data_IF_492598162105
#
_entry.id   IF_492598162105
#
_cell.length_a   1.000
_cell.length_b   1.000
_cell.length_c   1.000
_cell.angle_alpha   90.00
_cell.angle_beta   90.00
_cell.angle_gamma   90.00
#
_symmetry.space_group_name_H-M   'P 1'
#
loop_
_entity.id
_entity.type
_entity.pdbx_description
1 polymer ?
#
# COMPACT_ATOMS: atom_id res chain seq x y z
N UNK A 1 25.69 0.52 2.53
CA UNK A 1 25.22 -0.28 2.21
C UNK A 1 24.51 -0.11 0.95
N UNK A 2 24.57 -0.82 -0.03
CA UNK A 2 23.45 -0.67 -1.43
C UNK A 2 22.45 -1.78 -1.15
N UNK A 3 21.53 -1.37 -0.58
CA UNK A 3 20.18 -2.11 -0.55
C UNK A 3 19.99 -2.84 -1.49
N UNK A 4 20.60 -4.23 -1.88
CA UNK A 4 19.81 -4.88 -3.07
C UNK A 4 18.26 -4.82 -3.23
N UNK A 5 17.91 -4.01 -3.91
CA UNK A 5 16.67 -3.87 -4.32
C UNK A 5 15.56 -5.22 -5.01
N UNK A 6 17.00 -5.42 -6.03
CA UNK A 6 16.29 -6.27 -7.06
C UNK A 6 16.08 -7.24 -6.60
N UNK A 7 17.03 -7.82 -5.28
CA UNK A 7 16.35 -8.84 -4.43
C UNK A 7 15.18 -8.88 -3.45
N UNK A 8 15.17 -7.80 -2.97
CA UNK A 8 13.78 -7.31 -1.91
C UNK A 8 12.79 -7.40 -2.75
N UNK A 9 12.87 -7.11 -3.60
CA UNK A 9 11.43 -6.97 -4.62
C UNK A 9 11.12 -8.17 -5.52
N UNK A 10 11.98 -9.31 -5.43
CA UNK A 10 11.64 -10.77 -6.17
C UNK A 10 11.27 -11.74 -5.62
N UNK A 11 10.06 -11.99 -6.19
CA UNK A 11 9.49 -12.91 -5.47
C UNK A 11 10.11 -14.34 -6.14
N UNK A 12 11.15 -14.73 -6.64
CA UNK A 12 12.05 -15.86 -7.43
C UNK A 12 13.13 -15.87 -6.44
N UNK A 13 13.67 -14.60 -5.77
CA UNK A 13 14.54 -14.19 -4.81
C UNK A 13 14.37 -14.50 -3.35
N UNK A 14 12.50 -14.63 -3.02
CA UNK A 14 11.72 -15.44 -1.67
C UNK A 14 11.63 -16.23 -1.75
N UNK A 15 11.55 -17.51 -3.14
CA UNK A 15 11.36 -18.47 -3.31
C UNK A 15 12.86 -19.07 -2.80
N UNK A 16 14.13 -18.75 -3.11
CA UNK A 16 15.62 -19.23 -2.77
C UNK A 16 15.96 -19.41 -1.29
N UNK A 17 15.04 -17.90 -0.63
CA UNK A 17 15.26 -18.01 0.50
C UNK A 17 14.16 -18.74 1.50
N UNK A 18 13.34 -18.75 0.93
CA UNK A 18 12.35 -19.47 1.57
C UNK A 18 11.15 -20.38 0.77
N UNK A 19 11.06 -21.48 0.05
CA UNK A 19 10.57 -22.08 -0.69
C UNK A 19 8.93 -22.48 0.13
N UNK A 20 9.44 -22.89 0.88
CA UNK A 20 8.51 -23.14 1.87
C UNK A 20 7.54 -22.63 2.37
N UNK A 21 7.68 -21.05 2.87
CA UNK A 21 6.97 -20.03 3.37
C UNK A 21 5.81 -20.05 2.24
N UNK A 22 4.95 -19.77 3.31
CA UNK A 22 3.61 -19.40 2.88
C UNK A 22 3.51 -18.06 2.19
N UNK A 23 3.43 -17.66 0.78
CA UNK A 23 3.26 -16.38 -0.09
C UNK A 23 1.94 -15.82 0.16
N UNK A 24 0.73 -16.89 -0.11
CA UNK A 24 -0.37 -16.29 0.10
C UNK A 24 -1.27 -17.62 0.51
N UNK A 25 -2.53 -16.51 1.16
CA UNK A 25 -3.38 -17.30 1.17
C UNK A 25 -4.82 -17.32 0.66
N UNK A 26 -5.74 -18.41 0.44
CA UNK A 26 -7.02 -18.10 -0.35
C UNK A 26 -8.03 -18.74 0.23
N UNK A 27 -9.29 -18.07 1.23
CA UNK A 27 -10.11 -19.26 1.53
C UNK A 27 -9.53 -19.83 2.28
N UNK A 28 -8.70 -20.63 3.28
CA UNK A 28 -8.46 -21.67 4.18
C UNK A 28 -6.91 -22.18 3.23
N UNK A 29 -7.00 -22.20 1.68
CA UNK A 29 -5.68 -22.65 0.75
C UNK A 29 -4.33 -21.81 1.34
N UNK A 30 -3.48 -22.33 0.70
CA UNK A 30 -2.04 -21.85 0.92
C UNK A 30 -1.03 -22.64 -0.42
N UNK A 31 -0.51 -20.64 -1.05
CA UNK A 31 0.31 -21.13 -1.72
C UNK A 31 1.84 -20.44 -0.99
N UNK A 32 2.94 -22.03 -1.44
CA UNK A 32 4.40 -21.40 -1.10
C UNK A 32 5.17 -20.34 -1.66
N UNK A 33 6.03 -19.77 -1.71
CA UNK A 33 6.90 -18.78 -2.56
C UNK A 33 7.99 -19.52 -3.35
N UNK A 34 7.89 -20.76 -3.38
CA UNK A 34 8.13 -21.91 -4.49
C UNK A 34 7.10 -21.79 -5.57
N UNK A 35 6.08 -22.29 -4.83
CA UNK A 35 5.53 -22.49 -6.45
C UNK A 35 4.87 -21.32 -6.87
N UNK A 36 4.72 -19.99 -5.75
CA UNK A 36 4.51 -18.87 -6.41
C UNK A 36 5.72 -18.17 -7.35
N UNK A 37 7.02 -18.75 -7.61
CA UNK A 37 7.71 -18.53 -8.31
C UNK A 37 7.81 -19.09 -9.33
N UNK A 38 6.99 -20.38 -9.40
CA UNK A 38 6.84 -21.31 -10.65
C UNK A 38 5.70 -20.96 -11.71
N UNK A 39 4.48 -20.50 -10.93
CA UNK A 39 3.82 -19.52 -11.44
C UNK A 39 4.19 -18.32 -12.42
N UNK A 40 4.78 -17.58 -11.76
CA UNK A 40 5.73 -16.52 -11.89
C UNK A 40 6.62 -16.31 -13.09
N UNK A 41 7.83 -17.95 -13.56
CA UNK A 41 8.58 -18.13 -13.91
C UNK A 41 7.47 -18.59 -15.30
N UNK A 42 6.02 -18.94 -15.55
CA UNK A 42 5.41 -19.48 -16.34
C UNK A 42 4.66 -18.38 -17.14
N UNK A 43 4.71 -17.48 -15.92
CA UNK A 43 3.83 -16.34 -17.13
C UNK A 43 4.88 -15.34 -18.05
N UNK A 44 6.18 -15.39 -17.21
CA UNK A 44 6.97 -14.44 -17.94
C UNK A 44 7.26 -14.73 -19.30
N UNK A 45 7.28 -15.45 -20.11
CA UNK A 45 7.37 -15.55 -21.90
C UNK A 45 5.83 -15.06 -22.29
N UNK A 46 5.12 -14.91 -21.80
CA UNK A 46 3.65 -14.32 -22.25
C UNK A 46 3.17 -13.27 -22.04
N UNK A 47 3.83 -12.43 -21.11
CA UNK A 47 3.67 -11.00 -20.72
C UNK A 47 4.53 -10.15 -22.08
N UNK A 48 3.56 -9.33 -22.68
CA UNK A 48 3.61 -8.12 -23.71
C UNK A 48 4.95 -7.31 -23.10
N UNK A 49 5.59 -6.36 -24.78
CA UNK A 49 6.42 -5.89 -24.49
C UNK A 49 6.42 -4.33 -23.70
N UNK A 50 4.50 -4.28 -23.75
CA UNK A 50 4.34 -2.64 -23.09
C UNK A 50 5.09 -2.01 -22.54
N UNK A 51 5.09 -0.54 -22.41
CA UNK A 51 5.71 -0.03 -21.55
C UNK A 51 5.21 1.41 -21.44
N UNK A 52 4.44 1.62 -19.95
CA UNK A 52 4.16 0.92 -19.35
C UNK A 52 3.22 -0.53 -19.47
N UNK A 53 2.99 -1.51 -18.83
CA UNK A 53 2.08 -2.35 -18.93
C UNK A 53 0.85 -1.93 -18.56
N UNK A 54 -0.22 -2.13 -18.95
CA UNK A 54 -1.56 -1.82 -18.10
C UNK A 54 -2.00 -3.58 -17.71
N UNK A 55 -2.59 -2.94 -16.95
CA UNK A 55 -2.80 -4.11 -15.42
C UNK A 55 -4.30 -3.57 -14.88
N UNK A 56 -5.38 -4.20 -15.25
CA UNK A 56 -6.45 -4.16 -14.08
C UNK A 56 -6.45 -5.30 -13.11
N UNK A 57 -6.01 -3.72 -11.79
CA UNK A 57 -5.91 -4.71 -10.40
C UNK A 57 -6.99 -5.15 -9.95
N UNK A 58 -7.25 -6.39 -10.04
CA UNK A 58 -8.15 -7.24 -9.01
C UNK A 58 -7.17 -7.72 -8.04
N UNK A 59 -7.97 -7.78 -6.76
CA UNK A 59 -7.56 -8.66 -5.53
C UNK A 59 -7.40 -10.06 -5.44
N UNK A 60 -6.63 -10.50 -6.56
CA UNK A 60 -6.84 -12.32 -7.09
C UNK A 60 -5.63 -12.44 -7.62
N UNK A 61 -5.08 -14.07 -7.66
CA UNK A 61 -3.81 -14.57 -7.71
C UNK A 61 -3.53 -14.10 -9.22
N UNK A 62 -4.26 -14.07 -10.16
CA UNK A 62 -3.59 -13.88 -11.35
C UNK A 62 -3.03 -12.44 -11.51
N UNK A 63 -4.16 -11.36 -10.75
CA UNK A 63 -2.82 -10.03 -10.79
C UNK A 63 -2.06 -10.21 -9.97
N UNK A 64 -2.10 -10.79 -9.04
CA UNK A 64 -0.83 -11.17 -8.20
C UNK A 64 0.61 -11.35 -8.98
N UNK A 65 0.33 -12.09 -9.45
CA UNK A 65 1.11 -13.24 -10.25
C UNK A 65 1.78 -12.47 -11.45
N UNK A 66 0.78 -11.68 -11.85
CA UNK A 66 1.12 -10.66 -12.89
C UNK A 66 2.41 -9.72 -12.76
N UNK A 67 1.79 -8.85 -11.68
CA UNK A 67 2.47 -7.80 -11.08
C UNK A 67 3.77 -8.29 -10.57
N UNK A 68 3.88 -9.41 -9.77
CA UNK A 68 5.36 -10.09 -9.52
C UNK A 68 6.10 -10.33 -10.72
N UNK A 69 5.87 -10.88 -11.78
CA UNK A 69 6.24 -11.13 -12.89
C UNK A 69 7.13 -9.49 -14.03
N UNK A 70 5.94 -8.52 -13.20
CA UNK A 70 6.21 -7.31 -14.12
C UNK A 70 7.68 -7.21 -13.32
N UNK A 71 7.51 -7.08 -12.24
CA UNK A 71 8.53 -6.60 -11.43
C UNK A 71 9.89 -7.25 -11.63
N UNK A 72 9.72 -8.58 -11.70
CA UNK A 72 10.99 -9.60 -11.63
C UNK A 72 11.55 -8.90 -13.16
N UNK A 73 10.41 -8.51 -14.75
CA UNK A 73 11.25 -7.85 -15.60
C UNK A 73 11.68 -6.76 -15.90
N UNK A 74 11.33 -6.15 -14.35
CA UNK A 74 11.60 -4.34 -14.17
C UNK A 74 11.09 -3.74 -15.24
N UNK A 75 9.79 -4.64 -15.73
CA UNK A 75 8.97 -3.72 -16.59
C UNK A 75 8.25 -2.32 -16.03
N UNK A 76 8.00 -1.02 -16.20
CA UNK A 76 6.91 -0.16 -15.09
C UNK A 76 5.42 -1.07 -15.56
N UNK A 77 4.87 -0.94 -14.42
CA UNK A 77 3.19 -1.05 -14.36
C UNK A 77 2.57 -0.20 -14.20
N UNK A 78 1.42 -0.04 -15.23
CA UNK A 78 0.41 0.92 -15.21
C UNK A 78 -1.18 0.34 -14.73
N UNK A 79 -1.10 0.47 -13.39
CA UNK A 79 -2.33 -0.42 -12.59
C UNK A 79 -3.78 0.79 -13.12
N UNK A 80 -4.87 -0.28 -13.26
CA UNK A 80 -5.89 0.05 -13.53
C UNK A 80 -7.20 0.13 -12.35
N UNK A 81 -8.00 0.18 -11.81
CA UNK A 81 -9.23 -0.04 -10.59
C UNK A 81 -9.74 -0.70 -11.37
N UNK A 82 -10.16 -1.78 -11.02
CA UNK A 82 -11.48 -3.08 -11.80
C UNK A 82 -12.43 -2.38 -11.53
N UNK A 83 -12.89 -1.22 -10.89
CA UNK A 83 -14.48 -0.67 -10.64
C UNK A 83 -14.47 0.45 -11.53
N UNK A 84 -13.53 0.70 -12.29
CA UNK A 84 -13.76 1.48 -13.70
C UNK A 84 -14.50 1.22 -14.81
N UNK A 85 -15.45 1.84 -15.31
CA UNK A 85 -16.22 1.80 -16.14
C UNK A 85 -14.96 1.72 -17.31
N UNK A 86 -15.88 0.97 -18.42
CA UNK A 86 -15.30 1.03 -20.20
C UNK A 86 -14.40 2.55 -20.34
N UNK A 87 -15.25 3.08 -20.55
CA UNK A 87 -15.45 4.38 -20.87
C UNK A 87 -14.11 5.64 -19.96
N UNK A 88 -14.93 5.04 -18.46
CA UNK A 88 -13.45 5.90 -17.33
C UNK A 88 -12.37 5.92 -17.63
N UNK A 89 -11.99 4.21 -18.11
CA UNK A 89 -10.72 3.32 -18.34
C UNK A 89 -10.05 4.24 -19.90
N UNK A 90 -11.04 3.96 -21.05
CA UNK A 90 -10.80 4.63 -21.91
C UNK A 90 -10.19 6.08 -22.02
N UNK A 91 -11.12 7.03 -21.31
CA UNK A 91 -10.51 8.18 -20.47
C UNK A 91 -9.36 8.15 -20.21
N UNK A 92 -9.11 7.62 -18.83
CA UNK A 92 -7.82 7.62 -18.41
C UNK A 92 -6.41 7.15 -19.01
N UNK A 93 -6.65 6.54 -20.34
CA UNK A 93 -6.25 5.71 -21.14
C UNK A 93 -5.37 6.91 -22.75
N UNK A 94 -6.65 7.77 -22.43
CA UNK A 94 -6.38 8.72 -23.53
C UNK A 94 -5.81 9.81 -23.30
N UNK A 95 -6.06 9.87 -21.69
CA UNK A 95 -5.21 11.10 -20.92
C UNK A 95 -3.65 10.76 -21.13
N UNK A 96 -2.80 10.01 -21.01
CA UNK A 96 -1.29 9.46 -21.06
C UNK A 96 -1.27 9.54 -22.47
N UNK A 97 -1.81 8.74 -23.27
CA UNK A 97 -1.63 8.81 -25.16
C UNK A 97 -0.68 10.03 -25.43
N UNK A 98 0.43 9.76 -26.24
CA UNK A 98 1.08 10.70 -26.83
C UNK A 98 1.96 11.63 -25.72
N UNK A 99 2.09 11.13 -24.68
CA UNK A 99 3.52 11.39 -23.12
C UNK A 99 4.43 10.78 -23.58
N UNK A 100 5.62 11.38 -23.61
CA UNK A 100 7.36 10.69 -22.98
C UNK A 100 6.93 9.32 -22.45
N UNK A 101 7.37 8.66 -22.88
CA UNK A 101 7.62 7.04 -22.50
C UNK A 101 8.99 6.61 -21.73
N UNK A 102 9.76 8.00 -21.62
CA UNK A 102 10.86 7.71 -20.98
C UNK A 102 10.58 7.58 -19.29
N UNK A 103 10.44 6.25 -18.79
CA UNK A 103 10.84 6.07 -17.29
C UNK A 103 12.04 5.97 -16.86
N UNK A 104 12.62 6.53 -15.48
CA UNK A 104 13.24 5.87 -14.95
C UNK A 104 13.42 4.77 -14.95
N UNK A 105 14.94 4.01 -15.19
CA UNK A 105 15.07 2.02 -15.76
C UNK A 105 14.59 1.29 -14.55
N UNK A 106 14.48 2.46 -13.25
CA UNK A 106 14.10 1.77 -11.90
C UNK A 106 12.27 1.82 -11.46
N UNK A 107 11.79 1.99 -12.49
CA UNK A 107 10.01 2.45 -12.42
C UNK A 107 9.37 1.26 -12.16
N UNK A 108 8.93 1.41 -11.01
CA UNK A 108 7.89 0.06 -10.56
C UNK A 108 7.09 0.10 -10.98
N UNK A 109 5.66 0.99 -10.87
CA UNK A 109 4.41 1.48 -10.90
C UNK A 109 3.93 2.80 -10.96
N UNK A 110 3.09 2.54 -12.08
CA UNK A 110 2.38 4.07 -12.44
C UNK A 110 0.77 3.68 -11.66
N UNK A 111 0.53 5.21 -11.01
CA UNK A 111 -0.94 4.75 -10.28
C UNK A 111 -1.61 6.07 -10.47
N UNK A 112 -2.98 6.24 -10.97
CA UNK A 112 -3.27 6.99 -11.06
C UNK A 112 -4.29 7.92 -9.69
N UNK A 113 -3.70 8.99 -9.51
CA UNK A 113 -4.19 9.74 -7.89
C UNK A 113 -5.48 10.53 -7.96
N UNK A 114 -6.21 9.99 -7.03
CA UNK A 114 -7.51 11.17 -6.91
C UNK A 114 -7.17 12.27 -6.95
N UNK A 115 -6.87 13.60 -8.10
CA UNK A 115 -6.62 14.42 -7.66
C UNK A 115 -8.28 15.31 -7.75
N UNK A 116 -8.07 16.63 -6.69
CA UNK A 116 -9.15 17.16 -6.25
C UNK A 116 -9.34 18.44 -7.26
N UNK A 117 -8.85 18.62 -8.72
CA UNK A 117 -9.13 19.35 -9.39
C UNK A 117 -9.07 19.25 -10.87
N UNK A 118 -9.57 17.84 -11.35
CA UNK A 118 -9.83 17.54 -12.59
C UNK A 118 -9.34 16.20 -12.83
N UNK A 119 -8.92 15.28 -14.14
CA UNK A 119 -8.44 13.94 -14.19
C UNK A 119 -7.58 13.69 -13.50
N UNK A 120 -7.41 12.56 -12.78
CA UNK A 120 -6.34 11.90 -11.94
C UNK A 120 -5.23 11.78 -12.61
N UNK A 121 -4.15 11.96 -11.75
CA UNK A 121 -2.43 12.68 -12.28
C UNK A 121 -1.97 10.95 -11.81
N UNK A 122 -0.94 10.59 -12.69
CA UNK A 122 -0.64 9.42 -13.20
C UNK A 122 1.00 9.57 -12.43
N UNK A 123 0.79 8.79 -10.62
CA UNK A 123 2.48 9.15 -10.14
C UNK A 123 3.40 8.00 -10.61
N UNK A 124 4.50 8.19 -10.99
CA UNK A 124 5.32 7.25 -11.07
C UNK A 124 6.33 7.40 -10.12
N UNK A 125 6.20 5.77 -9.29
CA UNK A 125 6.93 5.27 -8.20
C UNK A 125 7.94 4.30 -8.57
N UNK A 126 9.58 4.23 -8.25
CA UNK A 126 10.42 4.02 -8.60
C UNK A 126 10.38 2.10 -7.51
N UNK A 127 11.17 1.60 -7.38
CA UNK A 127 11.77 0.73 -6.60
C UNK A 127 12.24 0.96 -5.37
N UNK A 128 13.02 1.99 -5.60
CA UNK A 128 14.05 2.64 -4.73
C UNK A 128 12.48 3.49 -3.47
N UNK A 129 11.44 4.10 -4.25
CA UNK A 129 10.93 4.94 -3.29
C UNK A 129 9.70 3.86 -2.25
N UNK A 130 9.40 2.73 -3.40
CA UNK A 130 8.87 1.31 -2.75
C UNK A 130 9.08 0.68 -1.41
N UNK A 131 10.24 0.63 -1.76
CA UNK A 131 11.32 0.24 -0.67
C UNK A 131 11.68 0.62 0.69
N UNK A 132 11.79 2.30 0.45
CA UNK A 132 12.30 3.14 1.58
C UNK A 132 10.85 3.40 2.21
N UNK A 133 9.98 3.60 1.77
CA UNK A 133 8.29 3.39 2.16
C UNK A 133 8.20 2.11 3.13
N UNK A 134 8.26 0.88 2.78
CA UNK A 134 8.35 -0.12 3.50
C UNK A 134 9.42 -0.30 4.48
N UNK A 135 10.80 0.05 4.58
CA UNK A 135 12.12 0.56 6.07
C UNK A 135 11.31 1.71 6.26
N UNK A 136 10.95 2.89 5.95
CA UNK A 136 10.43 3.91 7.15
C UNK A 136 9.37 3.29 7.87
N UNK A 137 8.26 2.45 7.74
CA UNK A 137 7.49 2.17 8.17
C UNK A 137 7.50 0.52 9.06
N UNK A 138 8.49 0.28 9.26
CA UNK A 138 9.16 -1.05 9.82
C UNK A 138 9.03 -1.37 11.42
N UNK A 139 9.47 -0.09 11.83
CA UNK A 139 9.01 0.35 13.22
C UNK A 139 7.54 -0.07 13.91
N UNK A 140 6.79 0.55 12.79
CA UNK A 140 5.17 0.67 13.34
C UNK A 140 4.70 -0.65 12.44
N UNK A 141 5.23 -0.89 11.98
CA UNK A 141 4.32 -2.11 11.15
C UNK A 141 5.59 -3.43 10.95
N UNK A 142 6.22 -3.94 11.83
CA UNK A 142 6.78 -4.99 12.36
C UNK A 142 6.34 -6.61 11.54
N UNK A 143 6.56 -6.28 10.25
CA UNK A 143 5.93 -7.55 9.27
C UNK A 143 7.18 -8.46 9.40
N UNK A 144 6.45 -9.56 9.25
CA UNK A 144 7.96 -11.11 9.89
C UNK A 144 7.11 -12.20 8.92
N UNK A 145 8.27 -13.11 8.56
CA UNK A 145 7.78 -14.24 7.66
C UNK A 145 6.79 -14.80 9.05
N UNK A 146 5.70 -15.68 8.00
CA UNK A 146 4.72 -16.06 8.89
C UNK A 146 3.00 -15.49 9.09
N UNK A 147 3.47 -13.68 9.03
CA UNK A 147 2.19 -13.11 8.93
C UNK A 147 1.81 -13.19 8.02
N UNK A 148 0.55 -12.47 8.02
CA UNK A 148 -1.00 -12.32 7.47
C UNK A 148 -1.09 -11.05 6.99
N UNK A 149 -0.90 -10.72 5.68
CA UNK A 149 -1.67 -9.32 5.61
C UNK A 149 -2.85 -9.34 4.99
N UNK A 150 -3.93 -9.46 5.00
CA UNK A 150 -5.34 -9.33 4.42
C UNK A 150 -5.23 -7.62 3.09
N UNK A 151 -5.58 -8.21 1.71
CA UNK A 151 -5.73 -7.12 0.90
C UNK A 151 -6.53 -7.00 0.71
N UNK A 152 -7.73 -5.91 1.60
CA UNK A 152 -8.57 -5.90 1.49
C UNK A 152 -8.99 -4.50 0.92
N UNK A 153 -7.59 -3.86 -0.15
CA UNK A 153 -7.97 -2.74 -0.26
C UNK A 153 -7.22 -2.39 -2.10
N UNK A 154 -7.81 -2.19 -3.49
CA UNK A 154 -7.40 -2.45 -4.81
C UNK A 154 -5.78 -2.42 -4.72
N UNK A 155 -5.01 -3.48 -5.46
CA UNK A 155 -3.76 -2.92 -5.89
C UNK A 155 -3.74 -1.36 -6.74
N UNK A 156 -5.00 -0.97 -6.97
CA UNK A 156 -4.63 0.07 -8.26
C UNK A 156 -4.50 1.36 -7.09
N UNK A 157 -4.94 1.09 -5.82
CA UNK A 157 -4.66 2.57 -4.96
C UNK A 157 -3.20 1.94 -3.68
N UNK A 158 -2.54 3.23 -3.70
CA UNK A 158 -0.86 3.08 -3.23
C UNK A 158 -1.24 1.97 -1.69
N UNK A 159 -2.29 2.05 -0.86
CA UNK A 159 -2.59 1.18 0.04
C UNK A 159 -2.98 -0.19 -0.46
N UNK A 160 -2.97 -0.89 -1.42
CA UNK A 160 -3.06 -1.81 -1.54
C UNK A 160 -2.23 -2.41 -2.02
N UNK A 161 -1.09 -2.06 -2.96
CA UNK A 161 -0.19 -1.73 -3.67
C UNK A 161 1.23 -2.64 -2.83
N UNK A 162 0.85 -1.32 -1.56
CA UNK A 162 1.99 -1.94 -0.97
C UNK A 162 1.87 -2.78 0.39
N UNK A 163 0.96 -3.43 0.56
CA UNK A 163 0.86 -4.49 0.98
C UNK A 163 1.48 -5.74 0.34
N UNK A 164 1.60 -5.83 -1.24
CA UNK A 164 2.42 -6.38 -2.26
C UNK A 164 3.51 -6.03 -1.92
N UNK A 165 4.19 -5.41 -2.01
CA UNK A 165 5.68 -4.76 -1.57
C UNK A 165 6.44 -5.08 -0.35
N UNK A 166 5.44 -4.50 0.63
CA UNK A 166 6.04 -4.99 2.17
C UNK A 166 5.67 -6.50 2.35
N UNK A 167 4.80 -7.12 2.23
CA UNK A 167 4.49 -8.43 2.18
C UNK A 167 5.83 -9.31 1.25
N UNK A 168 6.11 -9.33 0.46
CA UNK A 168 7.35 -9.69 -0.55
C UNK A 168 8.61 -9.65 0.38
N UNK A 169 8.89 -7.88 0.70
CA UNK A 169 10.10 -7.71 1.74
C UNK A 169 10.32 -8.45 2.91
N UNK A 170 9.24 -8.79 3.43
CA UNK A 170 9.06 -9.07 4.46
C UNK A 170 9.36 -10.63 4.65
N UNK A 171 8.83 -11.18 3.27
CA UNK A 171 8.96 -13.34 3.12
C UNK A 171 7.56 -13.41 4.23
N UNK A 172 6.46 -12.62 3.90
CA UNK A 172 5.05 -12.46 4.40
C UNK A 172 4.23 -12.99 3.66
N UNK A 173 3.07 -13.46 4.31
CA UNK A 173 2.27 -13.85 3.08
C UNK A 173 1.06 -12.90 3.12
N UNK A 174 0.58 -12.80 1.81
CA UNK A 174 -0.76 -12.29 1.46
C UNK A 174 -1.89 -13.19 1.27
N UNK A 175 -2.79 -12.47 2.04
CA UNK A 175 -4.46 -13.41 2.33
C UNK A 175 -5.61 -11.93 0.87
N UNK A 176 -5.60 -13.00 -0.12
CA UNK A 176 -6.39 -12.61 -1.01
C UNK A 176 -7.88 -12.93 -0.78
N UNK A 177 -8.59 -12.14 -0.98
CA UNK A 177 -10.49 -12.11 -0.53
C UNK A 177 -11.12 -11.38 -1.43
N UNK A 178 -12.85 -11.37 -1.80
CA UNK A 178 -13.22 -10.94 -2.68
C UNK A 178 -13.59 -9.33 -2.57
N UNK A 179 -14.11 -8.98 -3.16
CA UNK A 179 -14.67 -7.21 -3.12
C UNK A 179 -15.22 -7.25 -1.89
N UNK A 180 -15.00 -6.30 -0.96
CA UNK A 180 -14.87 -5.88 0.51
C UNK A 180 -16.64 -6.18 0.72
N UNK A 181 -16.68 -6.95 2.09
CA UNK A 181 -18.38 -6.34 2.85
C UNK A 181 -17.66 -7.10 4.09
N UNK A 182 -18.76 -6.20 5.08
CA UNK A 182 -18.12 -6.61 6.43
C UNK A 182 -18.42 -7.64 7.09
N UNK A 183 -19.18 -9.22 6.60
CA UNK A 183 -19.40 -9.76 6.74
C UNK A 183 -18.17 -11.24 6.38
N UNK A 184 -18.37 -11.04 5.03
CA UNK A 184 -16.47 -11.72 4.36
C UNK A 184 -15.60 -11.16 4.81
N UNK A 185 -15.16 -10.12 5.19
CA UNK A 185 -14.10 -9.12 5.58
C UNK A 185 -13.61 -10.23 7.06
N UNK A 186 -14.48 -10.03 8.07
CA UNK A 186 -14.68 -10.66 9.34
C UNK A 186 -14.09 -11.94 9.16
N UNK A 187 -14.65 -12.52 8.28
CA UNK A 187 -14.98 -14.33 8.47
C UNK A 187 -13.36 -14.52 7.60
N UNK A 188 -12.36 -13.60 7.11
CA UNK A 188 -11.55 -13.86 6.17
C UNK A 188 -10.45 -13.73 7.56
N UNK A 189 -10.39 -12.17 8.44
CA UNK A 189 -9.87 -12.32 9.10
C UNK A 189 -9.14 -13.87 9.82
N UNK A 190 -10.15 -14.68 9.86
CA UNK A 190 -10.35 -15.79 11.32
C UNK A 190 -9.87 -17.35 10.09
N UNK A 191 -10.07 -17.50 8.74
CA UNK A 191 -10.13 -18.39 8.04
C UNK A 191 -8.61 -18.10 7.16
N UNK A 192 -8.11 -17.01 7.32
CA UNK A 192 -6.76 -16.93 6.74
C UNK A 192 -5.68 -16.82 7.81
N UNK A 193 -6.37 -16.46 9.24
CA UNK A 193 -5.53 -16.18 10.44
C UNK A 193 -5.00 -14.48 10.11
N UNK A 194 -5.67 -13.90 9.79
CA UNK A 194 -4.74 -12.63 9.59
C UNK A 194 -4.26 -12.12 10.27
N UNK A 195 -3.27 -11.47 10.28
CA UNK A 195 -2.34 -10.43 11.72
C UNK A 195 -2.18 -9.15 11.30
N UNK A 196 -2.38 -8.30 10.12
CA UNK A 196 -2.49 -7.08 9.82
C UNK A 196 -3.86 -6.87 8.45
N UNK A 197 -3.98 -6.14 8.46
CA UNK A 197 -5.34 -5.79 7.37
C UNK A 197 -5.25 -3.99 7.61
N UNK A 198 -5.38 -3.64 6.17
CA UNK A 198 -5.44 -2.25 6.17
C UNK A 198 -7.03 -1.98 5.53
N UNK A 199 -8.01 -0.70 6.09
CA UNK A 199 -9.05 -0.31 5.74
C UNK A 199 -9.43 1.30 5.65
N UNK A 200 -10.15 1.62 5.02
CA UNK A 200 -10.47 3.13 5.28
C UNK A 200 -11.67 3.40 6.48
N UNK A 201 -11.35 4.55 6.88
CA UNK A 201 -12.50 4.90 8.33
C UNK A 201 -13.91 4.21 7.67
N UNK A 202 -14.38 4.66 6.57
CA UNK A 202 -15.81 4.06 6.65
C UNK A 202 -16.19 2.29 6.13
N UNK A 203 -15.06 1.99 5.57
CA UNK A 203 -14.75 0.58 6.13
C UNK A 203 -14.81 -0.08 7.56
N UNK A 204 -13.86 0.69 8.82
CA UNK A 204 -13.92 0.00 9.87
C UNK A 204 -15.63 0.57 10.18
N UNK A 205 -16.21 1.66 9.87
CA UNK A 205 -17.60 2.09 10.74
C UNK A 205 -18.78 0.73 9.81
N UNK A 206 -18.71 0.36 8.70
CA UNK A 206 -19.78 -0.47 7.81
C UNK A 206 -19.32 -1.90 9.03
N UNK A 207 -18.29 -2.00 9.56
CA UNK A 207 -18.04 -3.22 10.12
C UNK A 207 -18.76 -3.20 11.68
N UNK A 208 -18.54 -2.00 12.43
CA UNK A 208 -19.24 -1.47 14.02
C UNK A 208 -20.86 -1.57 13.27
N UNK A 209 -21.30 -0.95 12.44
CA UNK A 209 -23.01 -1.22 12.32
C UNK A 209 -23.36 -2.73 11.63
N UNK A 210 -22.48 -3.51 11.08
CA UNK A 210 -22.92 -4.48 11.00
C UNK A 210 -22.98 -6.03 12.05
N UNK A 211 -21.66 -5.57 12.67
CA UNK A 211 -21.26 -6.37 13.16
C UNK A 211 -20.87 -5.67 15.09
N UNK A 212 -21.59 -5.05 15.68
CA UNK A 212 -21.34 -4.08 17.26
C UNK A 212 -20.65 -4.92 18.10
N UNK A 213 -20.84 -6.24 18.39
CA UNK A 213 -20.50 -6.98 19.16
C UNK A 213 -19.06 -7.43 18.96
N UNK A 214 -18.52 -7.52 17.47
CA UNK A 214 -17.17 -8.10 17.25
C UNK A 214 -15.85 -7.38 17.60
N UNK A 215 -15.13 -8.29 18.12
CA UNK A 215 -13.59 -8.14 18.83
C UNK A 215 -12.86 -8.21 18.18
N UNK A 216 -11.22 -8.06 17.72
CA UNK A 216 -10.45 -8.46 16.81
C UNK A 216 -9.76 -10.10 17.99
N UNK A 217 -9.90 -11.12 16.61
CA UNK A 217 -8.84 -12.27 17.54
C UNK A 217 -7.90 -11.64 17.76
N UNK A 218 -6.97 -13.44 18.47
CA UNK A 218 -5.46 -12.93 19.32
C UNK A 218 -4.45 -12.56 17.96
N UNK A 219 -4.74 -13.22 17.07
CA UNK A 219 -4.15 -13.45 16.31
C UNK A 219 -3.98 -11.46 15.05
N UNK A 220 -4.71 -10.82 14.90
CA UNK A 220 -4.58 -9.62 14.78
C UNK A 220 -4.03 -8.91 15.63
N UNK A 221 -2.96 -8.20 14.74
CA UNK A 221 -1.52 -7.92 15.45
C UNK A 221 -1.86 -6.02 15.52
N UNK A 222 -2.35 -6.03 14.15
CA UNK A 222 -2.79 -4.55 13.92
C UNK A 222 -3.60 -4.22 12.67
N UNK A 223 -4.64 -3.20 12.94
CA UNK A 223 -5.57 -2.74 11.77
C UNK A 223 -5.43 -1.43 11.28
N UNK A 224 -4.60 -1.19 10.29
CA UNK A 224 -4.12 -0.13 9.47
C UNK A 224 -5.57 0.88 8.84
N UNK A 225 -5.85 1.83 9.57
CA UNK A 225 -6.82 2.32 9.11
C UNK A 225 -6.28 3.80 9.10
N UNK A 226 -6.54 4.34 7.03
CA UNK A 226 -5.81 5.46 6.40
C UNK A 226 -6.57 5.70 5.81
N UNK A 227 -6.45 6.58 4.38
CA UNK A 227 -6.57 6.57 3.24
C UNK A 227 -8.00 8.10 2.87
N UNK A 228 -8.19 8.76 4.41
CA UNK A 228 -9.10 9.59 4.80
C UNK A 228 -8.84 9.97 6.58
N UNK A 229 -9.42 11.04 6.84
CA UNK A 229 -9.87 11.56 8.39
C UNK A 229 -10.65 10.52 8.92
N UNK A 230 -10.18 10.34 10.23
CA UNK A 230 -10.84 8.93 11.28
C UNK A 230 -11.46 9.74 12.25
N UNK A 231 -12.49 9.81 12.66
CA UNK A 231 -13.62 10.55 13.47
C UNK A 231 -12.75 10.48 15.27
N UNK A 232 -12.82 11.06 15.82
CA UNK A 232 -12.84 11.28 17.33
C UNK A 232 -13.85 9.68 17.72
N UNK A 233 -15.35 9.49 17.45
CA UNK A 233 -16.14 8.73 17.80
C UNK A 233 -14.99 7.08 17.24
N UNK A 234 -14.69 7.57 16.29
CA UNK A 234 -14.74 6.09 15.83
C UNK A 234 -13.50 5.34 16.26
N UNK A 235 -12.82 6.15 16.69
CA UNK A 235 -11.53 5.99 17.40
C UNK A 235 -11.54 5.18 19.02
N UNK A 236 -12.25 6.25 19.39
CA UNK A 236 -13.10 5.82 20.83
C UNK A 236 -13.56 4.30 20.96
N UNK A 237 -14.68 4.05 19.31
CA UNK A 237 -15.37 2.68 19.87
C UNK A 237 -14.39 1.75 19.43
N UNK A 238 -13.34 2.48 18.20
CA UNK A 238 -12.19 1.03 18.05
C UNK A 238 -11.73 0.71 19.56
N UNK A 239 -10.93 1.57 20.44
CA UNK A 239 -10.19 2.01 21.72
C UNK A 239 -11.33 0.99 22.65
N UNK A 240 -12.43 0.48 23.00
CA UNK A 240 -13.58 0.27 23.53
C UNK A 240 -13.60 -1.38 23.13
N UNK A 241 -13.57 -1.60 22.20
CA UNK A 241 -13.42 -2.74 21.52
C UNK A 241 -11.97 -3.36 20.99
N UNK A 242 -10.95 -3.08 22.35
CA UNK A 242 -9.47 -3.43 22.03
C UNK A 242 -9.46 -3.93 20.60
N UNK A 243 -9.64 -2.92 19.38
CA UNK A 243 -8.86 -3.07 18.23
C UNK A 243 -7.89 -2.32 17.92
N UNK A 244 -6.32 -3.27 17.70
CA UNK A 244 -5.37 -2.72 17.15
C UNK A 244 -4.73 -1.72 16.61
N UNK A 245 -5.55 -0.59 16.23
CA UNK A 245 -5.44 0.74 15.36
C UNK A 245 -4.35 1.09 15.02
N UNK A 246 -3.69 0.95 13.91
CA UNK A 246 -2.32 1.81 13.58
C UNK A 246 -3.17 3.40 12.66
N UNK A 247 -3.11 4.41 13.02
CA UNK A 247 -3.33 5.20 12.04
C UNK A 247 -2.27 5.42 10.94
N UNK A 248 -2.62 6.14 10.04
CA UNK A 248 -2.15 6.51 8.84
C UNK A 248 -2.05 7.18 8.07
N UNK A 249 -1.39 8.28 8.20
CA UNK A 249 -1.23 9.77 7.00
C UNK A 249 -0.08 9.19 5.69
N UNK A 250 -0.50 9.40 4.84
CA UNK A 250 0.51 9.28 3.53
C UNK A 250 -0.78 9.33 1.97
N UNK A 251 0.15 9.34 1.55
CA UNK A 251 -0.98 9.29 -0.24
C UNK A 251 0.36 8.40 -1.36
N UNK A 252 -0.33 8.50 -2.98
CA UNK A 252 0.03 7.65 -3.35
C UNK A 252 1.75 8.36 -3.95
N UNK A 253 1.83 9.58 -3.82
CA UNK A 253 3.30 10.76 -3.95
C UNK A 253 4.06 10.63 -2.77
N UNK A 254 3.96 9.77 -1.82
CA UNK A 254 4.57 9.35 -0.89
C UNK A 254 4.67 7.73 -1.03
N UNK A 255 4.44 7.35 -1.89
CA UNK A 255 4.66 5.48 -1.70
C UNK A 255 4.25 4.81 -0.74
N UNK A 256 2.80 5.78 -0.01
CA UNK A 256 1.82 4.97 1.02
C UNK A 256 2.33 5.81 2.35
N UNK A 257 2.18 5.12 3.76
CA UNK A 257 2.09 6.13 4.90
C UNK A 257 3.55 6.40 4.64
N UNK A 258 3.84 8.24 5.40
CA UNK A 258 4.49 8.80 5.99
C UNK A 258 4.58 8.98 7.45
N UNK A 259 3.12 9.01 8.30
CA UNK A 259 3.02 9.28 9.53
C UNK A 259 2.35 7.80 9.97
N UNK A 260 2.58 7.25 11.13
CA UNK A 260 2.36 6.31 11.87
C UNK A 260 2.37 6.12 13.16
N UNK A 261 0.98 5.59 13.34
CA UNK A 261 0.50 5.47 15.08
C UNK A 261 2.04 4.02 15.18
N UNK A 262 2.56 4.45 16.81
CA UNK A 262 3.49 3.87 17.36
C UNK A 262 2.77 2.55 17.32
N UNK A 263 3.29 1.31 17.05
CA UNK A 263 2.70 0.11 17.35
C UNK A 263 2.24 -0.63 18.45
N UNK A 264 3.36 0.25 20.14
CA UNK A 264 3.20 0.16 20.92
C UNK A 264 2.11 0.86 21.67
N UNK A 265 1.25 1.38 20.65
CA UNK A 265 0.06 2.65 21.40
C UNK A 265 -1.14 2.19 20.72
N UNK A 266 -1.16 0.85 19.54
CA UNK A 266 -2.10 0.78 19.25
C UNK A 266 -3.43 0.33 19.31
N UNK A 267 -3.08 -0.22 20.81
CA UNK A 267 -4.39 -0.09 21.24
C UNK A 267 -5.01 0.97 22.13
N UNK A 268 -4.48 2.25 21.90
CA UNK A 268 -5.14 3.48 22.60
C UNK A 268 -5.37 4.91 21.39
N UNK A 269 -6.53 5.43 21.86
CA UNK A 269 -6.72 6.44 21.22
C UNK A 269 -5.67 7.25 20.99
N UNK A 270 -5.16 7.79 20.03
CA UNK A 270 -3.93 8.66 19.34
C UNK A 270 -4.33 9.62 18.91
N UNK A 271 -3.77 11.37 19.63
CA UNK A 271 -4.33 12.53 18.82
C UNK A 271 -3.18 12.65 17.55
N UNK A 272 -3.92 13.15 16.51
CA UNK A 272 -3.70 13.66 15.29
C UNK A 272 -3.74 12.02 14.34
N UNK A 273 -2.65 11.91 13.27
CA UNK A 273 -2.20 10.71 12.29
C UNK A 273 -1.28 9.52 13.11
N UNK A 274 -0.69 10.57 14.17
CA UNK A 274 0.68 9.33 14.38
C UNK A 274 1.77 10.48 14.39
N UNK A 275 3.06 9.57 14.30
CA UNK A 275 4.37 9.99 14.31
C UNK A 275 4.75 10.22 12.67
N UNK A 276 6.33 10.64 13.02
CA UNK A 276 6.86 10.97 11.10
C UNK A 276 7.57 9.66 11.06
N UNK A 277 7.47 8.74 10.59
CA UNK A 277 8.44 7.11 9.86
C UNK A 277 9.91 7.85 10.10
N UNK A 278 10.44 6.97 10.14
CA UNK A 278 12.21 7.21 10.08
C UNK A 278 12.33 7.22 8.84
N UNK A 279 13.20 8.33 8.83
CA UNK A 279 14.03 8.39 7.64
C UNK A 279 13.03 9.75 6.68
N UNK A 280 12.01 9.71 7.15
CA UNK A 280 10.82 11.10 6.88
C UNK A 280 10.94 12.33 7.61
N UNK A 281 11.41 13.38 6.90
CA UNK A 281 11.11 14.73 7.16
C UNK A 281 9.79 15.67 6.65
N UNK A 282 9.01 15.66 7.74
CA UNK A 282 7.70 16.65 7.77
C UNK A 282 7.97 18.09 7.92
N UNK A 283 7.61 19.09 7.56
CA UNK A 283 7.20 20.42 8.27
C UNK A 283 5.92 20.98 7.80
N UNK A 284 5.49 22.24 8.61
CA UNK A 284 4.29 22.44 8.43
C UNK A 284 4.76 24.64 8.10
N UNK A 285 4.29 24.59 7.18
CA UNK A 285 4.55 26.29 6.75
C UNK A 285 3.39 26.72 6.32
N UNK A 286 3.12 27.61 6.62
CA UNK A 286 1.18 28.46 6.63
C UNK A 286 0.55 27.73 7.11
N UNK A 287 0.37 26.36 7.60
CA UNK A 287 -0.70 25.44 7.76
C UNK A 287 -0.42 24.62 6.83
N UNK A 288 0.19 24.50 5.68
CA UNK A 288 0.80 23.57 4.22
C UNK A 288 1.72 22.59 5.05
N UNK A 289 1.35 21.44 4.85
CA UNK A 289 2.44 19.88 5.00
C UNK A 289 3.41 20.08 3.72
N UNK A 290 4.81 19.72 3.95
CA UNK A 290 5.48 19.73 3.14
C UNK A 290 6.24 18.41 3.75
N UNK A 291 6.68 17.74 3.01
CA UNK A 291 7.30 16.01 3.03
C UNK A 291 8.39 16.03 1.71
N UNK A 292 9.65 15.78 2.83
CA UNK A 292 10.35 15.22 2.09
C UNK A 292 11.44 13.92 2.47
N UNK A 293 11.86 13.04 1.46
CA UNK A 293 12.73 11.84 1.95
C UNK A 293 12.65 10.70 0.80
N UNK A 294 13.07 9.76 0.61
CA UNK A 294 13.86 8.92 -0.08
C UNK A 294 12.42 7.92 -0.65
N UNK A 295 11.06 8.00 0.14
CA UNK A 295 9.96 7.95 -0.46
C UNK A 295 9.07 8.49 -1.35
N UNK A 296 9.56 9.50 -1.72
CA UNK A 296 8.67 10.35 -2.76
C UNK A 296 8.68 9.86 -4.11
N UNK A 297 7.82 10.21 -4.81
CA UNK A 297 7.43 9.92 -6.21
C UNK A 297 8.81 9.71 -7.18
N UNK A 298 8.95 9.68 -8.04
CA UNK A 298 9.68 10.38 -9.21
C UNK A 298 8.86 11.62 -9.76
N UNK A 299 7.85 11.74 -9.82
CA UNK A 299 6.87 12.90 -10.72
C UNK A 299 5.88 12.34 -11.38
N UNK A 300 4.70 13.18 -11.72
CA UNK A 300 3.91 12.85 -12.43
C UNK A 300 4.25 12.90 -13.67
N UNK A 301 3.49 11.42 -15.01
CA UNK A 301 3.85 11.45 -16.07
C UNK A 301 3.44 12.52 -17.06
N UNK A 302 4.05 13.04 -17.69
CA UNK A 302 3.81 14.06 -18.46
C UNK A 302 4.30 15.77 -17.89
N UNK A 303 5.03 15.40 -17.04
CA UNK A 303 5.60 16.51 -15.80
C UNK A 303 6.98 16.44 -15.64
N UNK A 304 7.47 17.59 -15.14
CA UNK A 304 8.86 17.70 -14.91
C UNK A 304 9.11 16.72 -13.37
N UNK A 305 10.18 16.17 -13.10
CA UNK A 305 10.25 15.11 -12.07
C UNK A 305 10.74 16.40 -11.02
N UNK A 306 10.01 15.43 -10.02
CA UNK A 306 10.58 16.26 -8.74
C UNK A 306 12.13 16.05 -8.84
N UNK A 307 12.61 17.37 -8.03
CA UNK A 307 13.72 17.18 -7.84
C UNK A 307 14.67 16.46 -6.90
N UNK A 308 15.41 15.48 -6.52
CA UNK A 308 15.62 14.73 -5.82
C UNK A 308 16.13 15.58 -4.64
N UNK A 309 15.90 15.27 -3.06
CA UNK A 309 15.72 16.35 -1.96
C UNK A 309 15.16 17.15 -2.16
N UNK A 310 14.18 17.43 -2.69
CA UNK A 310 13.30 18.74 -2.56
C UNK A 310 12.62 18.36 -1.46
N UNK A 311 11.69 19.88 -0.91
CA UNK A 311 10.01 19.50 -0.20
C UNK A 311 9.21 19.42 -1.56
N UNK A 312 8.45 18.57 -0.66
CA UNK A 312 7.25 18.25 -2.01
C UNK A 312 6.10 19.00 -1.22
N UNK A 313 5.40 19.71 -1.81
CA UNK A 313 3.95 20.23 -1.25
C UNK A 313 2.66 19.24 -0.98
N UNK A 314 2.04 18.43 0.12
CA UNK A 314 1.20 17.43 -0.38
C UNK A 314 0.14 18.14 -0.56
N UNK A 315 -0.18 19.36 -1.04
CA UNK A 315 -1.93 20.22 -0.37
C UNK A 315 -2.22 19.72 0.27
N UNK A 316 -2.06 18.89 1.46
CA UNK A 316 -2.80 18.80 2.71
C UNK A 316 -2.44 20.21 3.87
N UNK A 317 -3.24 20.39 4.50
CA UNK A 317 -3.22 21.87 5.80
C UNK A 317 -3.25 20.23 7.03
N UNK A 318 -2.42 20.96 8.01
CA UNK A 318 -1.81 20.23 9.13
C UNK A 318 -0.62 20.60 10.14
N UNK A 319 -0.61 20.36 10.98
CA UNK A 319 0.54 20.72 12.23
C UNK A 319 1.60 19.45 12.67
N UNK A 320 2.78 19.92 12.60
CA UNK A 320 3.84 19.05 13.07
C UNK A 320 4.14 19.41 14.46
N UNK A 321 3.85 18.61 15.44
CA UNK A 321 4.56 18.95 16.90
C UNK A 321 6.19 19.04 17.46
N UNK A 322 6.58 19.18 18.25
CA UNK A 322 7.93 19.20 18.31
C UNK A 322 8.44 17.58 18.55
N UNK A 323 7.61 17.19 19.34
CA UNK A 323 7.70 15.33 19.19
C UNK A 323 7.67 14.72 18.00
N UNK A 324 7.61 14.97 17.25
CA UNK A 324 7.07 14.49 15.44
C UNK A 324 6.00 14.02 15.06
N UNK A 325 4.82 14.46 16.17
CA UNK A 325 3.49 14.27 15.78
C UNK A 325 2.63 15.19 15.07
N UNK A 326 2.03 14.39 13.76
CA UNK A 326 1.45 14.89 12.85
C UNK A 326 -0.05 14.67 12.74
N UNK A 327 -0.69 16.14 13.15
CA UNK A 327 -2.11 16.44 13.12
C UNK A 327 -2.59 16.86 11.41
N UNK A 328 -3.20 15.88 10.56
CA UNK A 328 -3.81 16.21 10.01
C UNK A 328 -5.52 16.44 10.07
N UNK A 329 -5.97 17.53 10.02
CA UNK A 329 -7.64 17.94 10.37
C UNK A 329 -8.56 17.31 9.41
N UNK A 330 -9.67 17.06 9.52
CA UNK A 330 -10.60 15.77 8.77
C UNK A 330 -11.07 17.14 7.42
#
# INVERSE_FOLDING_TARGET
MSIDLDHKLSVLAAAEEAPDAVAVRSNGDCLTYGVLAEKVRDILPQLGDARPYPLIARPDLDTLIKVFALLERKQPILLLHPGLTEHERNTLLASIEGLDHHFPGNTAVILFTSGTTGLPKPAILTREALAASAEASRDNIPLSPGDVWLLSISPARIGGFSILTRSLIARSAIALGPKFSPKEYLRRLEVDRVTYSSIVPTMLRMIFDEAPEWRPSKNLKALLVGGAPTSEKLKAEAEDKGIPVILTYGMTETASNVVTTPFAERYRRTCGSGKINKGVQIKSEDGHLFIKGPMLMHGYWGRKPLVPGAWFDSGDIGEVDSDGSVCVPP
#
